data_IF_300942103557
#
_entry.id   IF_300942103557
#
_cell.length_a   1.000
_cell.length_b   1.000
_cell.length_c   1.000
_cell.angle_alpha   90.00
_cell.angle_beta   90.00
_cell.angle_gamma   90.00
#
_symmetry.space_group_name_H-M   'P 1'
#
loop_
_entity.id
_entity.type
_entity.pdbx_description
1 polymer ?
#
# COMPACT_ATOMS: atom_id res chain seq x y z
N UNK A 1 -28.12 35.77 51.86
CA UNK A 1 -27.82 36.17 50.35
C UNK A 1 -27.67 35.23 49.67
N UNK A 2 -28.47 35.34 48.17
CA UNK A 2 -29.32 33.84 47.57
C UNK A 2 -27.43 33.69 46.62
N UNK A 3 -27.28 31.94 47.00
CA UNK A 3 -26.52 31.54 45.99
C UNK A 3 -27.36 31.25 44.45
N UNK A 4 -27.24 32.73 43.73
CA UNK A 4 -27.10 32.40 42.47
C UNK A 4 -26.42 31.18 41.68
N UNK A 5 -27.23 29.98 41.45
CA UNK A 5 -26.57 28.66 39.93
C UNK A 5 -27.08 29.85 39.13
N UNK A 6 -25.52 29.81 38.24
CA UNK A 6 -26.09 29.99 36.66
C UNK A 6 -27.07 29.25 36.34
N UNK A 7 -27.99 29.71 35.60
CA UNK A 7 -29.26 28.74 34.78
C UNK A 7 -28.00 28.96 33.28
N UNK A 8 -27.13 28.03 33.24
CA UNK A 8 -26.54 27.63 31.97
C UNK A 8 -26.57 25.95 31.86
N UNK A 9 -27.81 25.40 31.71
CA UNK A 9 -27.98 24.27 30.89
C UNK A 9 -29.02 24.07 30.23
N UNK A 10 -29.84 24.59 29.92
CA UNK A 10 -31.10 24.52 29.03
C UNK A 10 -30.61 24.95 27.39
N UNK A 11 -29.81 26.06 26.90
CA UNK A 11 -29.04 26.66 25.99
C UNK A 11 -28.72 26.02 25.33
N UNK A 12 -27.10 24.96 26.16
CA UNK A 12 -26.38 24.41 25.23
C UNK A 12 -27.05 22.81 24.97
N UNK A 13 -28.24 21.92 26.22
CA UNK A 13 -28.66 21.17 25.16
C UNK A 13 -29.64 21.25 23.85
N UNK A 14 -30.43 22.16 23.76
CA UNK A 14 -30.25 22.26 22.08
C UNK A 14 -29.38 22.73 21.44
N UNK A 15 -28.52 23.31 21.87
CA UNK A 15 -27.19 23.44 20.68
C UNK A 15 -26.72 21.74 20.60
N UNK A 16 -26.40 21.46 21.73
CA UNK A 16 -25.75 19.95 21.33
C UNK A 16 -26.47 19.01 20.56
N UNK A 17 -28.61 19.12 20.90
CA UNK A 17 -28.69 17.93 19.73
C UNK A 17 -28.82 18.60 18.77
N UNK A 18 -28.66 19.94 18.10
CA UNK A 18 -28.87 20.46 16.73
C UNK A 18 -27.40 20.20 16.25
N UNK A 19 -26.36 20.03 16.80
CA UNK A 19 -25.11 19.96 16.53
C UNK A 19 -24.96 18.51 16.08
N UNK A 20 -25.69 17.72 16.65
CA UNK A 20 -25.70 15.85 16.42
C UNK A 20 -26.49 15.51 15.52
N UNK A 21 -27.64 16.51 15.34
CA UNK A 21 -28.42 16.10 14.35
C UNK A 21 -27.81 16.49 12.92
N UNK A 22 -26.47 17.37 12.93
CA UNK A 22 -25.87 18.13 12.02
C UNK A 22 -24.84 17.26 11.57
N UNK A 23 -23.85 17.07 12.16
CA UNK A 23 -23.01 16.40 12.57
C UNK A 23 -22.86 14.84 12.74
N UNK A 24 -23.71 13.91 12.76
CA UNK A 24 -24.17 12.92 13.40
C UNK A 24 -22.65 11.66 12.78
N UNK A 25 -21.69 12.12 12.38
CA UNK A 25 -20.29 11.51 12.02
C UNK A 25 -19.47 11.78 12.94
N UNK A 26 -19.82 12.79 13.16
CA UNK A 26 -18.51 13.42 14.59
C UNK A 26 -19.27 12.43 15.69
N UNK A 27 -20.33 12.55 15.90
CA UNK A 27 -21.14 11.97 17.54
C UNK A 27 -20.77 10.49 17.52
N UNK A 28 -21.07 9.69 15.89
CA UNK A 28 -20.37 8.55 16.36
C UNK A 28 -19.42 7.77 16.71
N UNK A 29 -18.30 8.47 15.77
CA UNK A 29 -16.72 8.52 16.36
C UNK A 29 -16.55 9.17 17.75
N UNK A 30 -17.30 10.04 18.50
CA UNK A 30 -16.96 10.26 20.05
C UNK A 30 -16.92 9.27 20.83
N UNK A 31 -18.51 8.72 20.19
CA UNK A 31 -19.44 7.38 21.11
C UNK A 31 -18.53 6.05 20.57
N UNK A 32 -17.60 6.26 19.47
CA UNK A 32 -17.11 4.72 19.74
C UNK A 32 -17.98 3.95 18.62
N UNK A 33 -18.67 4.26 17.95
CA UNK A 33 -20.04 3.46 17.87
C UNK A 33 -19.85 3.32 16.14
N UNK A 34 -19.74 1.53 15.90
CA UNK A 34 -18.84 1.58 14.95
C UNK A 34 -19.76 1.39 13.98
N UNK A 35 -21.30 0.65 14.08
CA UNK A 35 -22.08 0.18 13.07
C UNK A 35 -22.86 1.47 12.71
N UNK A 36 -23.19 2.64 14.00
CA UNK A 36 -23.52 3.43 13.13
C UNK A 36 -22.71 4.73 12.82
N UNK A 37 -21.76 4.36 12.91
CA UNK A 37 -20.24 5.41 11.84
C UNK A 37 -20.20 4.82 10.23
N UNK A 38 -20.50 3.56 10.28
CA UNK A 38 -20.60 2.71 9.46
C UNK A 38 -21.76 2.88 8.15
N UNK A 39 -22.84 2.97 8.89
CA UNK A 39 -24.22 3.35 8.17
C UNK A 39 -24.62 4.25 7.77
N UNK A 40 -23.77 5.95 8.18
CA UNK A 40 -23.45 7.22 7.96
C UNK A 40 -22.52 7.36 6.76
N UNK A 41 -21.49 6.56 6.78
CA UNK A 41 -20.68 6.14 5.60
C UNK A 41 -21.12 5.76 4.05
N UNK A 42 -22.51 5.01 4.48
CA UNK A 42 -22.95 4.31 3.52
C UNK A 42 -23.70 5.02 2.78
N UNK A 43 -24.11 6.25 3.72
CA UNK A 43 -25.30 7.15 3.42
C UNK A 43 -24.69 8.15 2.75
N UNK A 44 -23.56 7.82 2.34
CA UNK A 44 -22.40 8.74 1.83
C UNK A 44 -21.64 10.23 2.11
N UNK A 45 -22.22 10.14 3.73
CA UNK A 45 -21.16 11.13 4.67
C UNK A 45 -19.83 10.92 4.82
N UNK A 46 -19.00 11.99 4.22
CA UNK A 46 -17.63 12.45 4.34
C UNK A 46 -16.92 11.99 5.29
N UNK A 47 -15.85 11.40 5.98
CA UNK A 47 -15.17 11.63 7.36
C UNK A 47 -14.14 12.85 7.04
N UNK A 48 -13.97 13.44 6.05
CA UNK A 48 -13.34 15.05 5.75
C UNK A 48 -13.98 16.04 5.79
N UNK A 49 -15.46 15.77 6.16
CA UNK A 49 -16.48 17.24 6.16
C UNK A 49 -16.26 17.54 7.53
N UNK A 50 -15.71 18.82 7.57
CA UNK A 50 -15.53 19.44 9.04
C UNK A 50 -16.57 19.96 9.81
N UNK A 51 -17.05 20.32 10.73
CA UNK A 51 -18.19 20.74 11.86
C UNK A 51 -17.53 21.82 12.05
N UNK A 52 -18.73 22.98 12.67
CA UNK A 52 -18.80 24.65 12.94
C UNK A 52 -17.16 24.85 13.65
N UNK A 53 -16.61 24.13 14.14
CA UNK A 53 -15.49 24.42 14.80
C UNK A 53 -14.36 24.13 14.33
N UNK A 54 -14.35 23.40 12.64
CA UNK A 54 -13.13 23.02 11.81
C UNK A 54 -12.76 21.83 12.38
N UNK A 55 -13.21 20.77 13.33
CA UNK A 55 -12.95 19.92 13.87
C UNK A 55 -13.56 18.13 12.76
N UNK A 56 -12.67 17.35 11.84
CA UNK A 56 -13.19 16.42 11.45
C UNK A 56 -13.72 15.50 12.27
N UNK A 57 -14.61 14.59 11.39
CA UNK A 57 -14.62 13.14 12.45
C UNK A 57 -13.31 12.37 12.72
N UNK A 58 -12.34 12.45 11.51
CA UNK A 58 -11.16 11.88 11.58
C UNK A 58 -10.02 12.38 12.51
N UNK A 59 -10.34 13.72 13.09
CA UNK A 59 -9.46 13.97 14.46
C UNK A 59 -10.04 13.72 15.60
N UNK A 60 -11.09 13.33 15.63
CA UNK A 60 -11.51 12.32 16.51
C UNK A 60 -10.97 11.11 17.08
N UNK A 61 -10.08 10.51 15.66
CA UNK A 61 -9.75 8.86 16.05
C UNK A 61 -8.60 9.06 17.30
N UNK A 62 -8.50 8.25 17.52
CA UNK A 62 -7.37 7.76 18.74
C UNK A 62 -7.48 8.27 19.66
N UNK A 63 -8.87 8.17 20.30
CA UNK A 63 -8.99 8.89 21.30
C UNK A 63 -10.04 7.17 22.16
N UNK A 64 -9.54 7.55 23.66
CA UNK A 64 -9.82 5.89 24.15
C UNK A 64 -11.28 5.78 24.19
N UNK A 65 -11.70 4.62 23.56
CA UNK A 65 -13.10 4.00 23.38
C UNK A 65 -13.48 3.92 21.70
N UNK A 66 -13.09 4.89 21.19
CA UNK A 66 -13.21 4.69 19.57
C UNK A 66 -12.57 3.73 18.56
N UNK A 67 -11.76 3.10 19.51
CA UNK A 67 -10.79 1.86 18.08
C UNK A 67 -11.83 1.28 17.25
N UNK A 68 -13.46 0.62 17.59
CA UNK A 68 -13.73 0.41 16.91
C UNK A 68 -14.70 0.71 15.44
N UNK A 69 -14.74 2.31 15.76
CA UNK A 69 -15.40 3.24 14.79
C UNK A 69 -13.79 3.83 13.73
N UNK A 70 -12.97 3.83 14.58
CA UNK A 70 -11.59 4.42 13.57
C UNK A 70 -11.03 3.05 12.76
N UNK A 71 -11.33 2.03 13.17
CA UNK A 71 -11.19 0.89 12.29
C UNK A 71 -11.97 1.12 10.78
N UNK A 72 -12.99 1.28 10.84
CA UNK A 72 -14.47 1.55 10.04
C UNK A 72 -13.89 2.92 8.95
N UNK A 73 -13.42 3.96 9.84
CA UNK A 73 -13.34 5.14 9.06
C UNK A 73 -12.03 4.58 8.05
N UNK A 74 -11.33 3.96 8.57
CA UNK A 74 -9.63 3.99 8.12
C UNK A 74 -10.01 3.38 7.12
N UNK A 75 -11.06 2.16 7.14
CA UNK A 75 -11.00 0.59 6.23
C UNK A 75 -12.04 1.28 5.07
N UNK A 76 -13.09 2.53 5.41
CA UNK A 76 -13.71 3.20 4.45
C UNK A 76 -12.91 4.27 3.86
N UNK A 77 -11.74 4.84 4.27
CA UNK A 77 -11.38 6.03 3.47
C UNK A 77 -10.13 4.92 2.29
N UNK A 78 -9.22 4.05 3.11
CA UNK A 78 -8.58 2.73 2.07
C UNK A 78 -9.34 2.35 0.93
N UNK A 79 -10.59 2.57 0.84
CA UNK A 79 -11.37 1.82 0.00
C UNK A 79 -11.93 2.82 -1.17
N UNK A 80 -12.05 3.77 -0.64
CA UNK A 80 -11.76 4.68 -1.43
C UNK A 80 -10.67 5.35 -2.08
N UNK A 81 -9.40 5.26 -1.62
CA UNK A 81 -8.32 5.44 -1.92
C UNK A 81 -7.51 4.54 -3.01
N UNK A 82 -8.36 3.10 -2.92
CA UNK A 82 -7.91 2.35 -3.43
C UNK A 82 -9.08 2.24 -5.48
N UNK A 83 -10.38 3.03 -5.20
CA UNK A 83 -10.59 2.61 -6.15
C UNK A 83 -10.18 4.20 -7.07
N UNK A 84 -9.70 5.18 -6.38
CA UNK A 84 -8.87 6.52 -7.13
C UNK A 84 -7.15 6.10 -7.64
N UNK A 85 -6.51 5.33 -6.91
CA UNK A 85 -5.17 4.95 -7.37
C UNK A 85 -4.90 3.89 -8.26
N UNK A 86 -6.45 3.27 -8.45
CA UNK A 86 -6.25 1.69 -8.85
C UNK A 86 -6.50 1.92 -10.69
N UNK A 87 -6.06 1.75 -11.54
CA UNK A 87 -6.74 1.26 -13.01
C UNK A 87 -7.76 0.08 -12.78
N UNK A 88 -8.74 1.20 -13.84
CA UNK A 88 -9.66 -0.27 -13.64
C UNK A 88 -9.27 -2.05 -14.00
N UNK A 89 -10.00 -2.78 -13.04
CA UNK A 89 -9.70 -3.83 -12.91
C UNK A 89 -9.42 -4.80 -13.98
N UNK A 90 -9.85 -4.49 -15.25
CA UNK A 90 -9.45 -4.83 -16.44
C UNK A 90 -8.22 -4.03 -17.63
N UNK A 91 -7.88 -3.07 -16.78
CA UNK A 91 -6.93 -2.50 -17.12
C UNK A 91 -5.22 -2.90 -17.35
N UNK A 92 -5.10 -4.15 -16.46
CA UNK A 92 -3.92 -4.69 -16.38
C UNK A 92 -3.81 -6.14 -17.07
N UNK A 93 -2.78 -5.59 -18.05
CA UNK A 93 -3.17 -7.15 -19.21
C UNK A 93 -2.06 -7.68 -19.07
N UNK A 94 -2.23 -9.13 -19.01
CA UNK A 94 -1.12 -10.51 -18.37
C UNK A 94 0.16 -10.38 -19.19
N UNK A 95 1.11 -11.05 -19.37
CA UNK A 95 2.08 -11.39 -20.26
C UNK A 95 1.39 -11.63 -21.67
N UNK A 96 1.98 -11.95 -22.56
CA UNK A 96 1.12 -12.79 -23.77
C UNK A 96 1.20 -13.96 -23.43
N UNK A 97 -0.38 -14.68 -23.64
CA UNK A 97 -0.24 -16.21 -23.52
C UNK A 97 -0.64 -16.51 -22.04
N UNK A 98 -0.45 -15.35 -20.98
CA UNK A 98 -0.80 -15.52 -19.33
C UNK A 98 0.63 -15.67 -19.16
N UNK A 99 0.66 -15.57 -17.22
CA UNK A 99 2.26 -16.17 -16.88
C UNK A 99 2.30 -17.41 -16.42
N UNK A 100 1.56 -18.62 -17.52
CA UNK A 100 1.92 -19.99 -17.32
C UNK A 100 3.05 -19.91 -18.69
N UNK A 101 2.78 -19.23 -19.77
CA UNK A 101 3.28 -19.32 -20.97
C UNK A 101 4.58 -18.29 -20.80
N UNK A 102 4.62 -17.32 -19.93
CA UNK A 102 5.88 -16.70 -19.55
C UNK A 102 6.62 -17.52 -18.73
N UNK A 103 6.18 -18.18 -17.17
CA UNK A 103 6.94 -18.83 -16.83
C UNK A 103 7.63 -19.78 -17.40
N UNK A 104 7.08 -20.64 -18.85
CA UNK A 104 8.07 -21.62 -19.23
C UNK A 104 8.62 -21.15 -20.50
N UNK A 105 8.56 -20.03 -20.96
CA UNK A 105 10.02 -18.68 -21.70
C UNK A 105 10.97 -18.37 -20.91
N UNK A 106 10.58 -18.34 -19.36
CA UNK A 106 11.88 -17.73 -18.09
C UNK A 106 12.93 -18.98 -18.43
N UNK A 107 12.13 -20.07 -17.76
CA UNK A 107 12.91 -21.21 -17.72
C UNK A 107 13.41 -22.04 -19.05
N UNK A 108 13.05 -22.01 -19.79
CA UNK A 108 13.47 -22.65 -21.18
C UNK A 108 14.61 -21.18 -21.29
N UNK A 109 14.81 -19.79 -21.20
CA UNK A 109 15.71 -19.02 -21.66
C UNK A 109 17.11 -19.50 -20.28
N UNK A 110 16.61 -19.21 -19.05
CA UNK A 110 17.75 -19.90 -18.15
C UNK A 110 17.99 -21.25 -18.74
N UNK A 111 17.84 -22.36 -18.32
CA UNK A 111 18.72 -23.26 -19.56
C UNK A 111 19.51 -22.82 -20.58
N UNK A 112 19.41 -22.46 -21.38
CA UNK A 112 19.77 -22.06 -22.52
C UNK A 112 20.85 -21.39 -22.14
N UNK A 113 21.04 -20.50 -21.12
CA UNK A 113 21.93 -19.38 -20.82
C UNK A 113 23.21 -20.37 -20.00
N UNK A 114 22.76 -21.56 -19.02
CA UNK A 114 23.34 -22.08 -18.80
C UNK A 114 24.28 -23.10 -19.63
N UNK A 115 23.72 -23.65 -20.88
CA UNK A 115 23.97 -24.90 -21.64
C UNK A 115 25.41 -23.33 -22.64
N UNK A 116 25.24 -22.42 -22.76
CA UNK A 116 25.85 -21.42 -23.58
C UNK A 116 27.33 -20.83 -22.71
N UNK A 117 26.78 -21.10 -21.05
CA UNK A 117 28.11 -20.75 -20.36
C UNK A 117 29.10 -21.97 -20.11
N UNK A 118 28.40 -23.65 -20.08
CA UNK A 118 28.89 -24.58 -20.16
C UNK A 118 29.82 -24.74 -21.36
N UNK A 119 29.31 -23.99 -22.40
CA UNK A 119 30.06 -24.01 -23.58
C UNK A 119 31.39 -23.25 -24.17
N UNK A 120 30.83 -22.47 -23.50
CA UNK A 120 32.12 -21.39 -23.00
C UNK A 120 33.08 -21.29 -22.24
N UNK A 121 32.61 -22.35 -21.15
CA UNK A 121 33.49 -22.66 -20.15
C UNK A 121 34.90 -23.89 -20.78
N UNK A 122 33.78 -24.71 -21.69
CA UNK A 122 34.68 -25.80 -21.85
C UNK A 122 35.74 -25.36 -22.93
N UNK A 123 35.41 -23.97 -24.10
CA UNK A 123 36.14 -23.61 -24.67
C UNK A 123 37.37 -23.09 -24.17
N UNK A 124 37.44 -22.34 -23.27
CA UNK A 124 38.05 -21.54 -22.43
C UNK A 124 39.17 -22.52 -21.60
N UNK A 125 38.74 -24.12 -21.31
CA UNK A 125 39.79 -25.26 -20.90
C UNK A 125 40.51 -25.74 -22.14
N UNK A 126 39.96 -25.71 -23.33
CA UNK A 126 40.74 -26.41 -24.63
C UNK A 126 41.52 -25.79 -24.91
N UNK A 127 41.82 -24.21 -24.89
CA UNK A 127 42.81 -23.23 -25.09
C UNK A 127 43.88 -23.17 -24.29
N UNK A 128 43.75 -23.34 -23.01
CA UNK A 128 44.80 -23.96 -21.93
C UNK A 128 46.07 -24.59 -21.81
N UNK A 129 46.37 -25.29 -23.14
CA UNK A 129 47.35 -26.59 -22.91
C UNK A 129 47.64 -26.30 -24.76
N UNK A 130 48.70 -25.00 -24.72
CA UNK A 130 50.13 -25.30 -25.39
C UNK A 130 51.30 -23.58 -25.21
N UNK A 131 51.49 -23.44 -24.39
CA UNK A 131 52.47 -21.98 -23.94
C UNK A 131 53.79 -22.96 -23.29
N UNK A 132 54.35 -24.30 -23.58
CA UNK A 132 55.35 -24.51 -23.40
C UNK A 132 56.28 -25.52 -24.42
N UNK A 133 55.92 -25.36 -25.71
CA UNK A 133 56.93 -26.27 -26.87
C UNK A 133 57.88 -25.08 -27.27
N UNK A 134 57.81 -24.01 -27.39
CA UNK A 134 58.49 -22.77 -27.86
C UNK A 134 60.07 -22.09 -27.42
N UNK A 135 60.19 -22.77 -26.44
CA UNK A 135 61.66 -22.32 -25.50
C UNK A 135 63.02 -23.27 -25.78
N UNK A 136 63.06 -23.99 -27.42
CA UNK A 136 64.49 -25.02 -27.22
C UNK A 136 64.45 -25.21 -28.56
N UNK A 137 64.66 -24.08 -29.21
CA UNK A 137 65.89 -24.03 -30.77
C UNK A 137 66.41 -22.60 -30.46
N UNK A 138 67.06 -22.10 -29.35
CA UNK A 138 68.56 -21.33 -29.82
C UNK A 138 69.25 -21.95 -31.27
N UNK A 139 69.95 -21.71 -32.45
CA UNK A 139 70.42 -21.95 -33.60
C UNK A 139 71.76 -21.56 -32.49
N UNK A 140 72.60 -22.38 -31.74
CA UNK A 140 73.91 -22.16 -32.01
C UNK A 140 74.54 -21.65 -33.41
N UNK A 141 74.73 -21.19 -33.60
CA UNK A 141 75.81 -20.61 -34.92
C UNK A 141 77.02 -19.42 -34.06
N UNK A 142 78.30 -19.81 -34.24
CA UNK A 142 79.36 -19.13 -34.56
C UNK A 142 79.62 -17.76 -35.25
N UNK A 143 79.93 -17.00 -35.85
CA UNK A 143 81.09 -16.14 -36.16
C UNK A 143 81.14 -15.03 -36.25
#
# INVERSE_FOLDING_TARGET
MEGGRPHRQRQDYEAFLTAATEYPLHFAVACGDAEWAGDLLKAGRTPQDPDLEGTTPTDLLGRPGNDQSDQVIRAHNRSKLFDELLPAANAWKPPEGGFGADAKRQVGAAMKAQGEEREARSLESDNGFDMEKERRQEPSSSI
#
